data_IF_097556069748
#
_entry.id   IF_097556069748
#
_cell.length_a   1.000
_cell.length_b   1.000
_cell.length_c   1.000
_cell.angle_alpha   90.00
_cell.angle_beta   90.00
_cell.angle_gamma   90.00
#
_symmetry.space_group_name_H-M   'P 1'
#
loop_
_entity.id
_entity.type
_entity.pdbx_description
1 polymer ?
#
# COMPACT_ATOMS: atom_id res chain seq x y z
N UNK A 1 8.72 3.81 13.30
CA UNK A 1 8.89 2.54 12.48
C UNK A 1 9.05 3.35 10.84
N UNK A 2 7.85 3.83 10.69
CA UNK A 2 7.54 4.71 8.87
C UNK A 2 9.15 5.59 9.11
N UNK A 3 9.61 6.73 9.94
CA UNK A 3 10.35 7.84 9.77
C UNK A 3 11.79 7.44 8.92
N UNK A 4 12.24 7.85 7.19
CA UNK A 4 12.83 7.45 6.59
C UNK A 4 12.83 6.44 5.73
N UNK A 5 11.67 5.69 6.06
CA UNK A 5 11.30 4.12 5.15
C UNK A 5 10.93 4.89 4.01
N UNK A 6 11.14 3.99 3.08
CA UNK A 6 10.21 3.65 1.95
C UNK A 6 9.13 3.07 1.69
N UNK A 7 7.78 3.62 1.74
CA UNK A 7 6.88 2.80 2.01
C UNK A 7 5.67 2.82 0.83
N UNK A 8 4.92 2.01 0.81
CA UNK A 8 3.42 2.39 0.34
C UNK A 8 2.28 2.07 0.88
N UNK A 9 1.40 1.80 0.53
CA UNK A 9 0.24 1.64 1.45
C UNK A 9 -1.12 1.57 0.46
N UNK A 10 -2.44 1.42 1.40
CA UNK A 10 -3.46 1.54 0.09
C UNK A 10 -3.62 3.13 -0.50
N UNK A 11 -4.05 3.22 -1.65
CA UNK A 11 -4.06 4.40 -2.93
C UNK A 11 -4.93 5.71 -1.49
N UNK A 12 -6.31 5.03 -1.22
CA UNK A 12 -7.44 6.11 -0.55
C UNK A 12 -6.37 7.08 1.11
N UNK A 13 -4.85 6.59 1.27
CA UNK A 13 -4.24 6.61 2.33
C UNK A 13 -2.52 6.49 2.24
N UNK A 14 -2.36 6.84 0.89
CA UNK A 14 -1.15 6.91 0.23
C UNK A 14 -0.88 8.36 0.85
N UNK A 15 -1.30 9.55 0.19
CA UNK A 15 -1.24 10.87 0.73
C UNK A 15 -0.79 10.96 2.26
N UNK A 16 -1.20 10.14 3.28
CA UNK A 16 -0.88 10.14 5.22
C UNK A 16 0.60 9.74 5.13
N UNK A 17 1.07 9.25 4.21
CA UNK A 17 2.67 8.44 4.40
C UNK A 17 3.27 9.32 4.92
N UNK A 18 3.71 10.92 4.46
CA UNK A 18 4.57 11.84 4.97
C UNK A 18 4.61 11.79 6.34
N UNK A 19 3.39 12.02 6.48
CA UNK A 19 2.75 12.45 8.07
C UNK A 19 3.63 11.29 8.99
N UNK A 20 3.84 10.24 8.26
CA UNK A 20 4.30 9.18 9.66
C UNK A 20 6.37 9.25 8.79
N UNK A 21 6.16 10.11 8.74
CA UNK A 21 8.16 10.33 7.92
C UNK A 21 8.48 9.55 6.99
N UNK A 22 7.42 8.57 6.48
CA UNK A 22 7.76 7.96 5.15
C UNK A 22 7.70 8.53 4.10
N UNK A 23 8.95 7.96 3.20
CA UNK A 23 9.06 8.26 1.83
C UNK A 23 8.01 7.73 0.76
N UNK A 24 6.89 8.30 0.58
CA UNK A 24 6.17 7.64 -0.44
C UNK A 24 6.76 6.56 -1.65
N UNK A 25 5.73 5.47 -2.06
CA UNK A 25 6.61 4.89 -3.28
C UNK A 25 5.20 4.07 -3.94
N UNK A 26 4.91 4.96 -4.93
CA UNK A 26 3.62 4.11 -5.72
C UNK A 26 4.64 2.72 -6.52
N UNK A 27 4.46 2.02 -5.78
CA UNK A 27 4.60 0.18 -6.33
C UNK A 27 3.64 -0.55 -5.64
N UNK A 28 3.25 -1.38 -5.95
CA UNK A 28 2.24 -2.49 -5.62
C UNK A 28 2.67 -3.44 -4.37
N UNK A 29 4.21 -3.31 -4.33
CA UNK A 29 4.87 -3.69 -3.14
C UNK A 29 6.40 -3.03 -2.99
N UNK A 30 6.73 -2.80 -1.65
CA UNK A 30 8.01 -2.04 -1.87
C UNK A 30 8.68 -2.94 -0.48
N UNK A 31 9.75 -2.75 -0.64
CA UNK A 31 10.52 -3.62 0.51
C UNK A 31 11.85 -2.80 0.57
N UNK A 32 11.87 -2.23 1.77
CA UNK A 32 12.90 -1.25 2.60
C UNK A 32 13.67 -2.05 3.77
N UNK A 33 14.73 -2.69 3.38
CA UNK A 33 15.36 -3.66 4.58
C UNK A 33 14.49 -4.65 4.79
N UNK A 34 14.68 -4.72 5.95
CA UNK A 34 13.33 -5.77 7.02
C UNK A 34 12.32 -5.67 6.56
N UNK A 35 11.93 -4.56 6.03
CA UNK A 35 9.91 -4.16 5.91
C UNK A 35 9.79 -4.37 4.60
N UNK A 36 8.60 -4.98 4.82
CA UNK A 36 7.43 -5.28 3.38
C UNK A 36 6.25 -4.21 3.72
N UNK A 37 6.18 -3.17 2.28
CA UNK A 37 4.37 -3.18 2.20
C UNK A 37 4.14 -3.35 1.64
N UNK A 38 2.64 -3.48 1.44
CA UNK A 38 1.60 -3.56 0.20
C UNK A 38 0.65 -2.28 0.23
N UNK A 39 0.52 -2.01 -1.15
CA UNK A 39 -0.26 -0.71 -1.84
C UNK A 39 -1.45 -0.82 -1.70
N UNK A 40 -2.73 -2.30 -1.30
CA UNK A 40 -3.66 -2.59 -1.62
C UNK A 40 -4.22 -3.82 -1.34
N UNK A 41 -5.28 -4.34 -0.72
CA UNK A 41 -5.86 -5.80 0.10
C UNK A 41 -4.80 -6.86 -1.05
N UNK A 42 -5.00 -6.68 -1.89
CA UNK A 42 -4.33 -7.94 -2.77
C UNK A 42 -2.56 -7.99 -3.00
N UNK A 43 -2.30 -6.61 -2.79
CA UNK A 43 -0.90 -6.80 -3.05
C UNK A 43 -0.33 -7.51 -1.93
N UNK A 44 -0.63 -7.66 -0.90
CA UNK A 44 -0.18 -8.59 0.59
C UNK A 44 -0.07 -10.12 0.05
N UNK A 45 -0.67 -10.59 -1.23
CA UNK A 45 -0.16 -11.82 -1.69
C UNK A 45 1.43 -11.68 -2.51
N UNK A 46 1.18 -10.97 -3.44
CA UNK A 46 2.50 -10.85 -4.07
C UNK A 46 3.85 -10.01 -2.82
N UNK A 47 3.25 -9.77 -2.14
CA UNK A 47 4.15 -9.47 -0.43
C UNK A 47 4.79 -10.49 -0.48
N UNK A 48 3.91 -11.28 0.42
CA UNK A 48 4.37 -12.36 0.89
C UNK A 48 4.52 -13.84 0.08
N UNK A 49 4.70 -13.72 -1.10
CA UNK A 49 5.65 -14.46 -2.49
C UNK A 49 6.63 -14.46 -2.25
N UNK A 50 7.07 -12.73 -2.58
CA UNK A 50 8.08 -12.06 -2.19
C UNK A 50 8.95 -12.46 -1.44
N UNK A 51 8.52 -12.63 0.32
CA UNK A 51 8.84 -13.04 1.56
C UNK A 51 9.43 -14.39 1.81
N UNK A 52 8.59 -15.15 1.18
CA UNK A 52 8.70 -16.64 1.05
C UNK A 52 9.85 -16.85 -0.08
N UNK A 53 10.56 -16.35 -0.60
CA UNK A 53 11.25 -16.05 -1.46
C UNK A 53 12.39 -15.60 -1.57
N UNK A 54 12.58 -14.71 -0.32
CA UNK A 54 13.66 -14.54 0.40
C UNK A 54 14.01 -15.38 1.59
N UNK A 55 12.86 -15.83 2.23
CA UNK A 55 12.94 -16.53 3.08
C UNK A 55 13.39 -17.95 3.28
N UNK A 56 12.89 -18.63 1.89
CA UNK A 56 12.89 -19.97 1.48
C UNK A 56 13.28 -20.29 -0.02
N UNK A 57 14.02 -19.59 -0.66
CA UNK A 57 13.90 -19.64 -2.13
C UNK A 57 12.62 -19.42 -2.83
N UNK A 58 13.40 -19.34 -4.40
CA UNK A 58 12.42 -19.46 -5.43
C UNK A 58 11.53 -20.64 -5.71
N UNK A 59 11.99 -21.42 -5.01
CA UNK A 59 10.98 -22.82 -5.69
C UNK A 59 10.31 -23.28 -4.71
N UNK A 60 10.17 -22.49 -3.05
CA UNK A 60 9.74 -22.41 -2.24
C UNK A 60 8.02 -21.71 -2.56
N UNK A 61 8.26 -20.44 -2.83
CA UNK A 61 7.58 -19.44 -3.48
C UNK A 61 6.63 -19.81 -4.61
N UNK A 62 7.48 -20.65 -5.75
CA UNK A 62 6.69 -20.78 -6.87
C UNK A 62 5.89 -22.01 -6.43
N UNK A 63 6.42 -22.82 -5.62
CA UNK A 63 5.10 -23.81 -5.08
C UNK A 63 4.17 -22.86 -4.44
N UNK A 64 4.89 -22.52 -3.63
CA UNK A 64 2.80 -21.68 -2.71
C UNK A 64 2.01 -21.58 -4.28
N UNK A 65 2.44 -20.66 -4.79
CA UNK A 65 1.70 -19.43 -5.91
C UNK A 65 1.31 -21.13 -6.56
N UNK A 66 2.20 -21.62 -7.02
CA UNK A 66 0.96 -23.18 -7.73
C UNK A 66 0.21 -23.65 -6.48
N UNK A 67 0.35 -24.26 -5.63
CA UNK A 67 -0.56 -24.64 -4.67
C UNK A 67 -2.05 -23.50 -4.35
N UNK A 68 -1.53 -22.46 -4.13
CA UNK A 68 -2.70 -21.25 -4.67
C UNK A 68 -3.61 -21.22 -5.82
N UNK A 69 -3.05 -21.91 -7.19
CA UNK A 69 -3.59 -21.31 -7.87
C UNK A 69 -3.23 -19.76 -8.15
N UNK A 70 -2.56 -19.06 -7.99
CA UNK A 70 -2.43 -17.68 -7.98
C UNK A 70 -1.90 -17.12 -9.02
N UNK A 71 -2.92 -17.07 -9.87
CA UNK A 71 -2.65 -16.40 -11.52
C UNK A 71 -4.18 -15.73 -12.08
N UNK A 72 -3.88 -14.42 -11.58
CA UNK A 72 -5.18 -13.74 -11.31
C UNK A 72 -5.22 -13.17 -13.07
N UNK A 73 -6.46 -13.35 -13.01
CA UNK A 73 -7.39 -12.92 -14.78
C UNK A 73 -7.96 -12.30 -14.25
N UNK A 74 -7.87 -10.47 -14.00
CA UNK A 74 -8.65 -9.44 -13.71
C UNK A 74 -10.08 -9.46 -14.72
N UNK A 75 -11.40 -9.33 -14.64
CA UNK A 75 -12.17 -8.98 -15.70
C UNK A 75 -12.34 -7.47 -16.22
N UNK A 76 -11.63 -6.62 -15.27
CA UNK A 76 -11.43 -4.98 -15.05
C UNK A 76 -10.33 -4.66 -15.05
N UNK A 77 -9.98 -3.51 -16.39
CA UNK A 77 -8.22 -2.20 -15.69
C UNK A 77 -8.97 -1.87 -14.55
N UNK A 78 -9.63 -1.72 -13.29
CA UNK A 78 -9.88 -0.88 -12.56
C UNK A 78 -9.34 -1.03 -11.15
N UNK A 79 -7.96 -1.81 -10.79
CA UNK A 79 -7.24 -2.09 -9.76
C UNK A 79 -6.57 -0.89 -9.19
N UNK A 80 -6.24 0.10 -9.76
CA UNK A 80 -5.44 1.36 -9.16
C UNK A 80 -6.31 2.70 -9.93
N UNK A 81 -6.21 3.78 -9.17
CA UNK A 81 -6.54 4.91 -9.79
C UNK A 81 -6.46 5.67 -10.91
N UNK A 82 -5.11 5.21 -11.37
CA UNK A 82 -4.46 5.02 -12.37
C UNK A 82 -5.11 4.58 -13.64
N UNK A 83 -6.24 3.44 -13.91
CA UNK A 83 -6.57 2.75 -15.30
C UNK A 83 -7.97 2.73 -14.92
N UNK A 84 -8.48 3.25 -13.28
CA UNK A 84 -10.08 3.00 -13.18
C UNK A 84 -10.38 4.05 -14.39
N UNK A 85 -11.66 4.07 -14.60
CA UNK A 85 -12.50 4.98 -15.17
C UNK A 85 -13.02 6.46 -14.22
N UNK A 86 -13.27 7.32 -14.92
CA UNK A 86 -13.16 8.75 -13.61
C UNK A 86 -14.02 8.10 -12.57
N UNK A 87 -15.38 8.04 -13.57
CA UNK A 87 -17.09 8.03 -12.83
C UNK A 87 -16.81 6.86 -11.72
N UNK A 88 -15.74 5.64 -11.88
CA UNK A 88 -15.84 4.57 -10.94
C UNK A 88 -14.51 5.09 -9.50
N UNK A 89 -13.39 5.76 -10.00
CA UNK A 89 -12.43 6.37 -9.24
C UNK A 89 -13.50 7.60 -8.34
N UNK A 90 -14.04 8.74 -8.69
CA UNK A 90 -15.16 9.21 -8.35
C UNK A 90 -16.09 8.33 -7.44
N UNK A 91 -16.41 7.67 -7.61
CA UNK A 91 -17.83 6.77 -6.58
C UNK A 91 -17.01 6.10 -5.65
N UNK A 92 -15.77 5.65 -6.05
CA UNK A 92 -15.11 5.16 -4.91
C UNK A 92 -14.36 5.96 -3.59
N UNK A 93 -13.76 7.16 -4.47
CA UNK A 93 -13.47 8.47 -3.61
C UNK A 93 -14.82 8.40 -2.48
N UNK A 94 -15.56 8.71 -3.15
CA UNK A 94 -16.68 9.23 -2.13
C UNK A 94 -17.29 8.54 -1.35
N UNK A 95 -17.33 7.00 -1.47
CA UNK A 95 -17.30 5.74 -0.42
C UNK A 95 -16.39 5.50 0.86
N UNK A 96 -15.41 6.22 0.52
CA UNK A 96 -14.48 5.87 1.38
C UNK A 96 -14.06 7.33 2.34
N UNK A 97 -14.73 8.73 1.77
CA UNK A 97 -14.11 10.15 1.93
C UNK A 97 -14.25 9.98 3.40
N UNK A 98 -15.44 9.37 4.32
CA UNK A 98 -15.63 9.82 5.56
C UNK A 98 -14.25 9.30 7.00
N UNK A 99 -13.81 7.73 6.64
CA UNK A 99 -12.62 7.15 6.94
C UNK A 99 -11.63 7.98 6.80
N UNK A 100 -11.56 7.93 5.29
CA UNK A 100 -10.40 8.32 5.04
C UNK A 100 -9.90 10.29 6.00
N UNK A 101 -10.99 10.62 5.60
CA UNK A 101 -11.03 12.40 7.07
C UNK A 101 -10.62 11.77 8.28
N UNK A 102 -10.98 10.89 8.45
CA UNK A 102 -10.75 10.10 10.13
C UNK A 102 -9.04 9.77 10.44
N UNK A 103 -8.82 8.95 9.38
CA UNK A 103 -7.52 8.63 9.36
C UNK A 103 -6.37 10.08 9.02
N UNK A 104 -7.14 10.86 8.15
CA UNK A 104 -6.16 11.95 8.29
C UNK A 104 -6.28 12.73 9.42
N UNK A 105 -7.17 13.06 10.38
CA UNK A 105 -6.90 13.80 11.82
C UNK A 105 -6.17 12.94 12.49
N UNK A 106 -6.19 11.25 12.43
CA UNK A 106 -5.40 11.22 13.37
C UNK A 106 -3.85 11.32 12.96
N UNK A 107 -3.73 10.99 11.70
CA UNK A 107 -2.74 10.67 11.10
C UNK A 107 -1.85 12.40 11.77
N UNK A 108 -2.42 13.09 11.67
CA UNK A 108 -1.61 14.46 11.67
C UNK A 108 -1.43 14.69 13.67
N UNK A 109 -2.80 14.12 14.34
CA UNK A 109 -2.33 14.21 15.85
C UNK A 109 -1.13 13.37 15.97
N UNK A 110 -0.77 12.22 15.34
CA UNK A 110 0.23 11.68 15.46
C UNK A 110 1.87 12.06 15.13
N UNK A 111 1.95 13.18 13.75
CA UNK A 111 2.71 13.67 13.53
C UNK A 111 3.22 14.78 14.36
N UNK A 112 2.40 15.08 15.11
CA UNK A 112 2.39 16.38 16.32
C UNK A 112 3.26 15.78 17.29
N UNK A 113 2.75 14.46 17.94
CA UNK A 113 3.03 13.90 18.93
C UNK A 113 4.40 13.84 18.86
N UNK A 114 5.01 13.18 17.26
CA UNK A 114 6.36 12.59 17.43
C UNK A 114 7.25 13.16 16.44
N UNK A 115 6.91 14.95 16.60
CA UNK A 115 7.84 15.88 16.36
C UNK A 115 8.09 15.45 14.57
N UNK A 116 7.12 14.93 13.98
CA UNK A 116 7.03 15.08 12.04
C UNK A 116 6.88 16.42 11.99
N UNK A 117 7.64 16.91 10.85
CA UNK A 117 7.55 18.26 9.88
C UNK A 117 6.54 17.59 9.00
N UNK A 118 5.33 18.08 9.31
CA UNK A 118 4.39 17.85 8.29
C UNK A 118 4.75 18.74 6.72
N UNK A 119 4.82 18.56 5.73
CA UNK A 119 5.37 19.02 4.20
C UNK A 119 4.00 20.03 4.39
N UNK A 120 4.35 21.83 3.89
CA UNK A 120 3.16 22.53 3.75
C UNK A 120 2.57 22.21 2.04
N UNK A 121 1.73 21.07 1.99
CA UNK A 121 0.80 20.93 0.92
C UNK A 121 0.80 21.61 -0.36
#
# INVERSE_FOLDING_TARGET
LLKGRRATTHWASFHLLPLFGAIPVNQRVVVDGGWVFAAGVTAGIDGALRLAAELRGDAAAQAIQLHMVYAPEPPFDSGTPETAPAAILEHARRSVAAITAQREATARRVAERLGIAVPAG
#
